data_IF_184633863242
#
_entry.id   IF_184633863242
#
_cell.length_a   1.000
_cell.length_b   1.000
_cell.length_c   1.000
_cell.angle_alpha   90.00
_cell.angle_beta   90.00
_cell.angle_gamma   90.00
#
_symmetry.space_group_name_H-M   'P 1'
#
loop_
_entity.id
_entity.type
_entity.pdbx_description
1 polymer ?
#
# COMPACT_ATOMS: atom_id res chain seq x y z
N UNK A 1 -13.61 15.18 29.04
CA UNK A 1 -12.61 13.86 28.39
C UNK A 1 -12.34 14.27 27.06
N UNK A 2 -11.32 14.17 26.86
CA UNK A 2 -10.82 14.51 25.68
C UNK A 2 -11.17 13.56 24.63
N UNK A 3 -12.14 13.23 23.55
CA UNK A 3 -12.34 11.85 22.82
C UNK A 3 -11.40 12.20 21.75
N UNK A 4 -10.19 10.94 21.84
CA UNK A 4 -9.18 10.39 21.05
C UNK A 4 -10.02 9.96 19.83
N UNK A 5 -9.79 11.30 18.73
CA UNK A 5 -10.02 11.08 17.16
C UNK A 5 -9.01 10.12 17.24
N UNK A 6 -9.81 8.76 16.27
CA UNK A 6 -9.29 7.87 15.63
C UNK A 6 -9.59 8.70 13.77
N UNK A 7 -8.26 7.66 13.58
CA UNK A 7 -7.81 8.14 12.20
C UNK A 7 -7.94 7.02 11.38
N UNK A 8 -7.67 7.16 9.94
CA UNK A 8 -8.17 5.84 8.93
C UNK A 8 -6.87 6.21 7.78
N UNK A 9 -6.61 4.85 7.53
CA UNK A 9 -5.20 4.73 6.62
C UNK A 9 -5.53 3.21 5.84
N UNK A 10 -5.44 3.62 4.07
CA UNK A 10 -5.67 2.33 3.32
C UNK A 10 -4.70 1.13 4.06
N UNK A 11 -5.06 -0.10 3.64
CA UNK A 11 -4.55 -1.48 3.54
C UNK A 11 -4.50 -1.58 1.75
N UNK A 12 -3.40 -1.28 1.65
CA UNK A 12 -3.22 -1.52 0.15
C UNK A 12 -3.27 -2.87 -0.44
N UNK A 13 -4.04 -3.26 -1.45
CA UNK A 13 -4.18 -4.37 -2.20
C UNK A 13 -3.25 -4.87 -2.45
N UNK A 14 -3.10 -6.39 -2.46
CA UNK A 14 -1.54 -6.76 -2.83
C UNK A 14 -0.53 -7.23 -1.40
N UNK A 15 -1.07 -6.34 -0.61
CA UNK A 15 -0.48 -6.56 1.02
C UNK A 15 -1.26 -7.99 1.30
N UNK A 16 0.33 -8.55 1.67
CA UNK A 16 0.05 -10.48 2.14
C UNK A 16 -0.70 -10.01 3.82
N UNK A 17 -1.73 -11.15 4.19
CA UNK A 17 -1.88 -11.05 5.37
C UNK A 17 -1.05 -11.04 6.32
N UNK A 18 -0.13 -11.44 6.35
CA UNK A 18 1.03 -11.30 7.59
C UNK A 18 1.83 -10.12 7.87
N UNK A 19 1.52 -9.54 7.30
CA UNK A 19 2.19 -8.01 6.57
C UNK A 19 0.89 -7.37 7.65
N UNK A 20 -0.18 -7.52 7.22
CA UNK A 20 -1.13 -6.61 7.84
C UNK A 20 -1.87 -7.04 9.49
N UNK A 21 -1.17 -7.87 9.82
CA UNK A 21 -1.13 -8.47 10.84
C UNK A 21 -0.05 -8.01 11.83
N UNK A 22 1.23 -7.95 11.32
CA UNK A 22 2.36 -7.20 11.81
C UNK A 22 2.03 -5.72 11.92
N UNK A 23 1.68 -5.02 11.03
CA UNK A 23 1.42 -3.63 11.24
C UNK A 23 0.46 -3.45 12.13
N UNK A 24 -0.64 -4.35 12.21
CA UNK A 24 -1.86 -4.17 13.65
C UNK A 24 -1.30 -4.54 14.96
N UNK A 25 -0.03 -5.23 14.86
CA UNK A 25 0.37 -5.45 16.35
C UNK A 25 1.52 -4.24 16.57
N UNK A 26 2.76 -4.48 15.58
CA UNK A 26 3.27 -2.93 15.82
C UNK A 26 3.09 -1.44 16.18
N UNK A 27 2.00 -1.49 15.70
CA UNK A 27 1.24 0.04 15.80
C UNK A 27 0.04 0.51 16.11
N UNK A 28 0.06 -0.92 17.19
CA UNK A 28 -1.45 -0.59 17.63
C UNK A 28 -2.44 -0.25 16.86
N UNK A 29 -2.80 -0.93 15.71
CA UNK A 29 -3.90 -0.61 15.12
C UNK A 29 -5.13 -1.43 15.06
N UNK A 30 -6.56 -0.93 14.56
CA UNK A 30 -7.10 -1.60 13.99
C UNK A 30 -7.59 -1.76 12.61
N UNK A 31 -8.56 -3.18 12.56
CA UNK A 31 -8.79 -2.97 10.88
C UNK A 31 -10.18 -3.15 10.75
N UNK A 32 -10.55 -1.85 9.87
CA UNK A 32 -11.96 -1.71 9.78
C UNK A 32 -11.98 -2.65 8.10
N UNK A 33 -13.27 -2.85 7.47
CA UNK A 33 -13.65 -3.31 6.19
C UNK A 33 -14.82 -2.20 6.36
N UNK A 34 -14.96 -1.18 4.60
CA UNK A 34 -16.20 -0.22 4.71
C UNK A 34 -17.29 -1.07 3.60
N UNK A 35 -18.30 -0.65 3.78
CA UNK A 35 -19.59 -1.54 3.07
C UNK A 35 -18.97 -1.93 1.73
N UNK A 36 -18.08 -1.08 0.60
CA UNK A 36 -17.82 -1.47 -0.47
C UNK A 36 -16.76 -2.59 -0.56
N UNK A 37 -16.23 -2.92 1.05
CA UNK A 37 -15.24 -4.29 0.82
C UNK A 37 -13.95 -3.03 0.97
N UNK A 38 -13.62 -2.36 0.96
CA UNK A 38 -12.12 -1.67 1.34
C UNK A 38 -11.87 -1.55 3.14
N UNK A 39 -10.55 -2.45 3.04
CA UNK A 39 -9.98 -2.50 4.13
C UNK A 39 -8.68 -1.00 4.99
N UNK A 40 -9.37 -0.95 5.85
CA UNK A 40 -8.50 0.17 5.77
C UNK A 40 -8.03 -0.12 7.98
N UNK A 41 -6.55 0.43 8.00
CA UNK A 41 -6.20 0.82 9.60
C UNK A 41 -6.94 1.53 9.96
N UNK A 42 -7.00 1.78 11.11
CA UNK A 42 -7.96 2.79 12.34
C UNK A 42 -6.81 2.75 13.52
N UNK A 43 -6.38 3.73 14.18
CA UNK A 43 -5.56 3.85 14.73
C UNK A 43 -5.19 5.88 15.48
N UNK A 44 -4.90 5.61 16.29
CA UNK A 44 -4.00 7.46 16.51
C UNK A 44 -3.22 8.19 15.40
N UNK A 45 -3.01 9.02 15.00
CA UNK A 45 -2.74 9.59 14.33
C UNK A 45 -0.95 9.43 14.23
N UNK A 46 -0.21 9.45 15.24
CA UNK A 46 1.04 9.27 15.27
C UNK A 46 1.46 7.52 15.31
N UNK A 47 0.58 6.93 15.45
CA UNK A 47 0.47 5.47 14.98
C UNK A 47 0.45 5.14 13.74
N UNK A 48 -0.63 5.68 13.14
CA UNK A 48 -0.47 5.66 11.80
C UNK A 48 0.02 6.21 10.84
N UNK A 49 1.07 7.81 11.41
CA UNK A 49 2.24 8.26 10.71
C UNK A 49 3.56 7.42 10.71
N UNK A 50 3.48 6.58 11.96
CA UNK A 50 4.51 5.38 12.21
C UNK A 50 4.83 4.44 11.25
N UNK A 51 3.44 4.07 11.17
CA UNK A 51 2.96 2.86 9.98
C UNK A 51 3.23 2.97 8.98
N UNK A 52 2.67 4.24 8.12
CA UNK A 52 3.28 4.94 6.86
C UNK A 52 4.38 4.64 6.37
N UNK A 53 5.57 4.69 7.39
CA UNK A 53 7.03 4.30 6.72
C UNK A 53 7.01 3.31 7.16
N UNK A 54 6.47 2.32 7.58
CA UNK A 54 6.93 0.83 7.70
C UNK A 54 7.11 -0.31 6.13
N UNK A 55 8.29 -0.78 6.16
CA UNK A 55 8.65 -1.53 5.11
C UNK A 55 7.65 -2.40 4.95
N UNK A 56 6.91 -2.79 3.64
CA UNK A 56 6.18 -3.43 2.96
C UNK A 56 6.07 -4.01 1.34
N UNK A 57 5.83 -5.55 1.17
CA UNK A 57 6.08 -6.09 0.32
C UNK A 57 4.36 -5.85 -0.26
N UNK A 58 4.28 -5.44 -1.12
CA UNK A 58 2.88 -5.49 -2.36
C UNK A 58 3.13 -5.97 -3.96
N UNK A 59 2.07 -7.39 -3.65
CA UNK A 59 1.92 -7.49 -5.07
C UNK A 59 1.56 -6.49 -6.02
N UNK A 60 2.50 -6.45 -7.30
CA UNK A 60 1.92 -5.80 -8.39
C UNK A 60 0.44 -6.05 -8.78
N UNK A 61 -0.29 -5.21 -9.52
CA UNK A 61 -1.58 -5.91 -10.22
C UNK A 61 -1.31 -5.98 -11.53
N UNK A 62 -1.84 -7.25 -12.16
CA UNK A 62 -2.00 -7.36 -13.22
C UNK A 62 -1.99 -6.54 -14.67
N UNK A 63 -1.54 -6.50 -15.25
CA UNK A 63 -1.17 -5.57 -16.94
C UNK A 63 -0.43 -4.64 -17.18
N UNK A 64 0.26 -4.07 -15.91
CA UNK A 64 1.47 -3.05 -16.51
C UNK A 64 2.55 -3.78 -17.00
N UNK A 65 2.88 -3.13 -17.92
CA UNK A 65 4.09 -3.26 -19.06
C UNK A 65 5.38 -2.99 -18.18
N UNK A 66 6.96 -3.86 -18.55
CA UNK A 66 7.96 -3.72 -17.51
C UNK A 66 8.44 -2.21 -17.51
N UNK A 67 8.23 -1.30 -18.81
CA UNK A 67 8.28 0.04 -18.79
C UNK A 67 7.84 0.65 -17.70
N UNK A 68 6.53 0.62 -17.47
CA UNK A 68 5.61 1.21 -16.77
C UNK A 68 6.26 0.90 -15.19
N UNK A 69 6.25 -0.33 -15.12
CA UNK A 69 6.70 -0.67 -13.39
C UNK A 69 8.48 -0.35 -13.49
N UNK A 70 9.05 -0.48 -14.36
CA UNK A 70 10.65 0.61 -14.29
C UNK A 70 10.69 1.47 -13.63
N UNK A 71 9.41 2.69 -14.54
CA UNK A 71 9.14 4.36 -14.28
C UNK A 71 8.61 4.37 -13.44
N UNK A 72 7.73 3.64 -12.61
CA UNK A 72 7.06 3.63 -11.12
C UNK A 72 8.09 3.22 -10.24
N UNK A 73 9.59 2.44 -10.36
CA UNK A 73 10.31 2.30 -9.08
C UNK A 73 11.25 3.39 -9.11
N UNK A 74 11.82 3.47 -10.40
CA UNK A 74 12.50 4.94 -10.63
C UNK A 74 12.13 6.33 -9.30
N UNK A 75 10.76 6.53 -10.27
CA UNK A 75 9.87 7.63 -10.03
C UNK A 75 9.70 7.65 -8.44
N UNK A 76 9.58 6.73 -7.67
CA UNK A 76 9.81 6.57 -6.07
C UNK A 76 10.32 6.04 -5.04
N UNK A 77 11.49 5.76 -5.77
CA UNK A 77 12.80 5.06 -5.04
C UNK A 77 12.36 3.64 -4.36
N UNK A 78 11.38 2.57 -5.35
CA UNK A 78 11.23 1.74 -4.69
C UNK A 78 12.13 0.41 -5.71
N UNK A 79 11.96 -0.55 -4.88
CA UNK A 79 12.55 -1.92 -5.23
C UNK A 79 11.49 -2.85 -5.97
N UNK A 80 12.34 -3.47 -6.79
CA UNK A 80 11.20 -4.48 -7.35
C UNK A 80 12.04 -6.15 -6.70
N UNK A 81 10.87 -6.71 -5.88
CA UNK A 81 11.45 -7.98 -5.79
C UNK A 81 10.75 -9.31 -6.65
N UNK A 82 10.66 -10.59 -6.58
CA UNK A 82 10.46 -11.66 -6.95
C UNK A 82 9.74 -12.25 -5.90
N UNK A 83 8.02 -12.83 -6.09
CA UNK A 83 7.66 -13.36 -5.03
C UNK A 83 6.96 -15.13 -5.54
N UNK A 84 6.75 -16.21 -4.94
CA UNK A 84 6.22 -17.14 -5.60
C UNK A 84 4.66 -16.69 -6.10
N UNK A 85 3.77 -15.27 -5.27
CA UNK A 85 2.42 -14.97 -5.93
C UNK A 85 2.55 -13.25 -7.45
N UNK A 86 3.98 -13.27 -7.57
CA UNK A 86 4.71 -12.28 -8.66
C UNK A 86 5.54 -11.20 -8.20
N UNK A 87 5.83 -10.35 -9.05
CA UNK A 87 6.39 -9.07 -8.82
C UNK A 87 6.07 -8.72 -7.64
N UNK A 88 6.82 -8.06 -7.25
CA UNK A 88 6.19 -7.44 -5.87
C UNK A 88 6.71 -5.73 -6.09
N UNK A 89 6.20 -4.76 -5.39
CA UNK A 89 7.09 -3.43 -5.08
C UNK A 89 7.25 -3.75 -3.36
N UNK A 90 8.63 -3.32 -3.67
CA UNK A 90 9.03 -3.40 -2.28
C UNK A 90 9.71 -1.78 -1.62
N UNK A 91 9.42 -1.50 -0.27
CA UNK A 91 9.71 -0.05 -0.14
C UNK A 91 8.60 0.51 1.36
N UNK A 92 8.64 1.41 1.77
CA UNK A 92 7.54 2.27 2.74
C UNK A 92 5.99 2.43 2.11
N UNK A 93 5.20 2.02 2.98
CA UNK A 93 3.95 1.97 2.87
C UNK A 93 3.41 3.41 1.89
N UNK A 94 3.98 4.50 2.24
CA UNK A 94 3.43 5.37 1.91
C UNK A 94 3.97 5.42 0.36
N UNK A 95 5.35 5.33 0.20
CA UNK A 95 6.22 4.95 -1.13
C UNK A 95 5.51 4.29 -2.28
N UNK A 96 5.05 3.09 -1.35
CA UNK A 96 4.55 2.22 -2.04
C UNK A 96 3.37 2.52 -2.60
N UNK A 97 2.56 3.13 -1.74
CA UNK A 97 0.69 3.53 -2.18
C UNK A 97 0.95 4.34 -3.40
N UNK A 98 2.01 5.71 -3.60
CA UNK A 98 1.73 6.65 -4.52
C UNK A 98 2.22 5.50 -5.86
N UNK A 99 3.15 4.85 -5.75
CA UNK A 99 3.81 3.93 -6.80
C UNK A 99 2.87 2.95 -7.41
N UNK A 100 1.76 2.59 -6.68
CA UNK A 100 0.49 1.99 -7.12
C UNK A 100 -0.38 2.30 -7.92
N UNK A 101 -0.66 3.89 -6.89
CA UNK A 101 -1.48 4.84 -7.67
C UNK A 101 -1.07 5.06 -9.07
N UNK A 102 0.12 5.72 -8.83
CA UNK A 102 0.69 6.05 -10.16
C UNK A 102 0.51 5.01 -11.34
N UNK A 103 1.08 4.10 -11.29
CA UNK A 103 0.95 2.74 -11.99
C UNK A 103 -0.48 2.51 -12.50
N UNK A 104 -1.44 2.42 -11.76
CA UNK A 104 -2.77 2.07 -11.85
C UNK A 104 -2.99 3.30 -12.99
N UNK A 105 -2.75 4.72 -12.66
CA UNK A 105 -2.84 6.06 -13.89
C UNK A 105 -2.20 5.76 -14.55
N UNK A 106 -0.98 5.33 -15.13
CA UNK A 106 -0.43 5.16 -16.45
C UNK A 106 -1.27 3.79 -17.24
N UNK A 107 -1.89 2.67 -16.50
CA UNK A 107 -2.50 1.44 -17.07
C UNK A 107 -4.21 2.05 -17.44
N UNK A 108 -4.23 3.06 -17.15
CA UNK A 108 -5.97 3.86 -17.24
C UNK A 108 -5.56 4.70 -18.46
N UNK A 109 -4.12 5.41 -18.72
CA UNK A 109 -4.11 6.02 -20.00
C UNK A 109 -4.10 5.82 -20.90
N UNK A 110 -3.10 4.44 -20.89
CA UNK A 110 -2.82 3.40 -22.11
C UNK A 110 -4.24 2.85 -22.59
N UNK A 111 -5.47 3.05 -21.99
CA UNK A 111 -6.34 2.19 -22.15
C UNK A 111 -7.74 3.14 -22.77
N UNK A 112 -7.50 4.32 -22.43
CA UNK A 112 -8.29 5.36 -22.85
C UNK A 112 -7.38 6.33 -24.10
N UNK A 113 -6.38 5.94 -24.66
CA UNK A 113 -5.47 5.93 -26.18
C UNK A 113 -6.38 4.76 -26.64
#
# INVERSE_FOLDING_TARGET
MIDMVKHTMRVLSGMQPRQVDEMIKEYHLNMLQTDKGILLFEGELEDLRRASKHVVDVTLPPGPTVSEIKETVEKFDLKLKQSDEGPQLHGKLIDVNDGVNYLVDLMKERLDM
#
